data_IF_354442715675
#
_entry.id   IF_354442715675
#
_cell.length_a   1.000
_cell.length_b   1.000
_cell.length_c   1.000
_cell.angle_alpha   90.00
_cell.angle_beta   90.00
_cell.angle_gamma   90.00
#
_symmetry.space_group_name_H-M   'P 1'
#
loop_
_entity.id
_entity.type
_entity.pdbx_description
1 polymer ?
#
# COMPACT_ATOMS: atom_id res chain seq x y z
N UNK A 1 8.35 0.57 0.94
CA UNK A 1 8.73 -0.81 1.44
C UNK A 1 10.27 -1.01 1.93
N UNK A 2 11.21 0.13 2.01
CA UNK A 2 12.47 0.18 2.16
C UNK A 2 12.66 -0.46 3.51
N UNK A 3 13.65 -1.11 3.69
CA UNK A 3 13.97 -1.08 5.39
C UNK A 3 14.10 -0.20 6.06
N UNK A 4 13.93 -0.42 7.61
CA UNK A 4 14.02 1.19 8.30
C UNK A 4 15.19 1.22 8.34
N UNK A 5 15.86 2.48 8.34
CA UNK A 5 17.19 3.35 8.67
C UNK A 5 17.52 3.13 9.76
N UNK A 6 18.72 2.92 10.36
CA UNK A 6 19.52 2.80 11.37
C UNK A 6 19.60 3.74 12.60
N UNK A 7 18.88 3.59 14.10
CA UNK A 7 18.51 4.92 14.68
C UNK A 7 19.50 5.66 14.90
N UNK A 8 20.66 5.96 14.72
CA UNK A 8 21.78 6.71 14.66
C UNK A 8 22.01 7.54 13.35
N UNK A 9 21.37 7.20 12.20
CA UNK A 9 21.38 8.07 10.81
C UNK A 9 19.99 8.91 10.73
N UNK A 10 18.89 8.72 11.67
CA UNK A 10 17.26 9.23 11.46
C UNK A 10 17.57 10.55 12.31
N UNK A 11 17.71 11.44 11.57
CA UNK A 11 16.91 12.79 12.72
C UNK A 11 15.47 12.87 12.68
N UNK A 12 14.76 12.83 13.64
CA UNK A 12 13.00 13.36 12.99
C UNK A 12 13.10 14.13 12.56
N UNK A 13 13.41 15.63 13.16
CA UNK A 13 12.82 16.53 12.24
C UNK A 13 13.03 17.08 10.94
N UNK A 14 14.41 16.30 11.01
CA UNK A 14 14.89 16.72 9.22
C UNK A 14 14.33 15.33 7.83
N UNK A 15 13.79 14.38 8.73
CA UNK A 15 13.03 13.24 8.32
C UNK A 15 11.38 13.07 8.08
N UNK A 16 10.84 14.01 9.15
CA UNK A 16 9.53 14.78 8.85
C UNK A 16 9.54 15.40 8.27
N UNK A 17 9.98 16.35 7.23
CA UNK A 17 10.57 17.15 6.64
C UNK A 17 11.16 17.41 5.10
N UNK A 18 11.41 15.95 4.78
CA UNK A 18 12.22 15.83 3.87
C UNK A 18 11.59 15.97 2.57
N UNK A 19 10.14 15.36 2.53
CA UNK A 19 9.23 15.51 1.50
C UNK A 19 8.06 16.41 1.26
N UNK A 20 8.05 17.27 2.33
CA UNK A 20 7.60 18.53 2.18
C UNK A 20 8.11 19.44 0.90
N UNK A 21 8.40 19.34 -0.04
CA UNK A 21 8.80 20.23 -1.37
C UNK A 21 6.93 19.37 -2.23
N UNK A 22 6.83 17.96 -1.96
CA UNK A 22 5.60 17.31 -2.29
C UNK A 22 4.05 18.48 -2.14
N UNK A 23 4.42 19.19 -0.97
CA UNK A 23 2.70 19.82 -0.35
C UNK A 23 3.04 21.21 -1.27
N UNK A 24 4.32 21.72 -2.63
CA UNK A 24 3.99 23.20 -3.18
C UNK A 24 3.22 23.50 -4.09
N UNK A 25 2.63 22.51 -4.71
CA UNK A 25 1.47 22.49 -5.81
C UNK A 25 0.47 23.20 -5.38
N UNK A 26 -0.65 23.46 -5.91
CA UNK A 26 -1.97 24.36 -5.68
C UNK A 26 -3.13 22.73 -5.00
N UNK A 27 -3.93 23.45 -4.24
CA UNK A 27 -4.64 22.62 -3.18
C UNK A 27 -5.57 21.36 -3.62
N UNK A 28 -6.14 21.93 -5.12
CA UNK A 28 -6.30 20.60 -5.59
C UNK A 28 -5.79 19.68 -6.20
N UNK A 29 -4.69 20.26 -6.80
CA UNK A 29 -3.78 18.99 -7.41
C UNK A 29 -3.16 17.96 -6.74
N UNK A 30 -3.07 18.80 -5.25
CA UNK A 30 -2.21 18.14 -3.94
C UNK A 30 -2.88 16.72 -3.90
N UNK A 31 -4.51 17.15 -3.54
CA UNK A 31 -5.26 16.29 -3.03
C UNK A 31 -6.05 15.47 -3.49
N UNK A 32 -5.71 15.43 -4.74
CA UNK A 32 -6.31 14.38 -5.97
C UNK A 32 -5.79 13.44 -6.39
N UNK A 33 -5.79 12.11 -6.23
CA UNK A 33 -5.60 10.99 -6.73
C UNK A 33 -5.45 11.09 -8.34
N UNK A 34 -4.47 10.93 -8.83
CA UNK A 34 -4.76 10.54 -10.57
C UNK A 34 -4.75 9.52 -11.17
N UNK A 35 -5.63 8.63 -11.13
CA UNK A 35 -5.77 6.93 -11.16
C UNK A 35 -4.58 6.49 -12.88
N UNK A 36 -4.36 7.59 -13.40
CA UNK A 36 -3.60 7.12 -14.79
C UNK A 36 -2.03 7.30 -14.17
N UNK A 37 -1.95 7.73 -13.00
CA UNK A 37 -0.58 7.32 -12.42
C UNK A 37 -0.69 6.97 -10.78
N UNK A 38 -2.02 6.64 -10.49
CA UNK A 38 -2.29 5.85 -9.11
C UNK A 38 -2.06 7.12 -7.98
N UNK A 39 -1.17 7.96 -8.24
CA UNK A 39 -0.98 8.71 -7.00
C UNK A 39 -1.42 10.46 -7.05
N UNK A 40 -1.63 10.91 -5.70
CA UNK A 40 -1.00 12.19 -5.74
C UNK A 40 -0.08 12.58 -4.64
N UNK A 41 0.33 14.15 -4.86
CA UNK A 41 1.62 14.53 -4.01
C UNK A 41 1.38 14.26 -2.50
N UNK A 42 0.06 14.48 -2.26
CA UNK A 42 -0.67 14.23 -0.72
C UNK A 42 -0.59 12.93 -0.33
N UNK A 43 -0.66 12.22 -1.35
CA UNK A 43 -0.76 10.73 -0.73
C UNK A 43 0.63 10.18 -0.83
N UNK A 44 1.14 10.86 -1.74
CA UNK A 44 2.54 10.10 -1.57
C UNK A 44 3.91 10.81 -0.19
N UNK A 45 3.42 12.03 0.15
CA UNK A 45 3.56 12.74 0.98
C UNK A 45 3.60 11.62 2.41
N UNK A 46 1.97 11.25 2.45
CA UNK A 46 1.11 10.74 3.83
C UNK A 46 2.09 9.32 3.50
N UNK A 47 2.04 8.82 2.39
CA UNK A 47 3.01 7.31 2.88
C UNK A 47 4.76 7.63 2.81
N UNK A 48 5.08 8.25 3.12
CA UNK A 48 6.95 9.32 3.74
C UNK A 48 6.34 9.28 4.91
N UNK A 49 5.20 10.07 5.52
CA UNK A 49 5.01 10.35 6.91
C UNK A 49 4.61 8.78 7.67
N UNK A 50 4.11 7.46 6.69
CA UNK A 50 3.98 6.39 7.23
C UNK A 50 5.29 5.56 7.75
N UNK A 51 6.31 5.98 6.55
CA UNK A 51 7.75 5.30 7.02
C UNK A 51 8.40 6.09 8.07
N UNK A 52 8.16 7.50 8.14
CA UNK A 52 8.67 8.35 9.41
C UNK A 52 8.22 7.64 10.57
N UNK A 53 6.95 7.74 10.97
CA UNK A 53 6.43 7.21 12.26
C UNK A 53 6.63 5.49 12.46
N UNK A 54 7.10 4.46 11.38
CA UNK A 54 7.30 3.02 11.50
C UNK A 54 9.03 3.27 12.08
N UNK A 55 9.73 4.38 11.50
CA UNK A 55 10.90 3.83 11.78
C UNK A 55 11.12 4.88 13.46
N UNK A 56 10.22 5.68 13.57
CA UNK A 56 10.34 6.26 14.75
C UNK A 56 9.75 5.40 15.77
N UNK A 57 8.85 4.69 15.88
CA UNK A 57 8.68 3.43 16.39
C UNK A 57 9.56 2.60 16.63
N UNK A 58 10.23 2.37 16.35
CA UNK A 58 11.62 1.21 15.72
C UNK A 58 12.64 1.47 17.38
N UNK A 59 12.89 3.17 16.31
CA UNK A 59 14.26 4.03 17.69
C UNK A 59 13.27 3.93 18.97
N UNK A 60 12.38 4.76 19.32
CA UNK A 60 11.56 5.00 20.57
C UNK A 60 10.08 4.29 20.73
N UNK A 61 10.41 3.36 21.14
CA UNK A 61 8.79 2.60 21.06
C UNK A 61 7.86 3.27 22.31
N UNK A 62 8.41 4.22 23.23
CA UNK A 62 7.20 5.04 23.53
C UNK A 62 7.05 6.80 23.70
N UNK A 63 7.52 6.52 21.95
CA UNK A 63 7.06 8.01 21.18
C UNK A 63 5.42 8.17 21.27
N UNK A 64 5.19 9.24 21.86
CA UNK A 64 3.62 9.77 22.49
C UNK A 64 3.41 10.47 20.75
N UNK A 65 4.43 10.58 19.84
CA UNK A 65 3.93 11.23 18.60
C UNK A 65 3.56 10.22 17.85
N UNK A 66 4.20 9.11 17.41
CA UNK A 66 3.60 8.59 16.67
C UNK A 66 2.17 7.84 16.56
N UNK A 67 1.77 7.28 18.06
CA UNK A 67 0.30 7.46 17.78
C UNK A 67 -0.94 8.46 17.50
N UNK A 68 -0.45 10.13 17.94
CA UNK A 68 -0.83 11.05 17.63
C UNK A 68 -0.78 11.26 15.73
N UNK A 69 0.11 11.27 15.42
CA UNK A 69 0.39 11.28 14.15
C UNK A 69 -0.16 10.48 13.13
N UNK A 70 -0.13 8.90 13.40
CA UNK A 70 -0.69 8.12 13.15
C UNK A 70 -2.56 8.38 12.63
N UNK A 71 -3.17 8.71 13.88
CA UNK A 71 -4.74 8.62 13.68
C UNK A 71 -4.74 10.01 12.90
N UNK A 72 -4.18 11.32 13.02
CA UNK A 72 -4.31 12.37 11.66
C UNK A 72 -3.62 11.48 10.58
N UNK A 73 -3.10 10.91 10.33
CA UNK A 73 -2.48 10.15 8.77
C UNK A 73 -3.76 9.86 8.42
N UNK A 74 -4.77 8.93 9.17
CA UNK A 74 -5.84 7.98 8.78
C UNK A 74 -6.70 9.05 8.52
N UNK A 75 -6.94 10.21 9.23
CA UNK A 75 -7.85 11.48 8.65
C UNK A 75 -7.59 11.74 7.78
N UNK A 76 -6.16 12.23 6.99
CA UNK A 76 -5.97 12.77 5.93
C UNK A 76 -6.36 11.63 4.65
N UNK A 77 -6.00 10.36 4.95
CA UNK A 77 -6.32 9.43 3.88
C UNK A 77 -7.69 9.75 3.36
N UNK A 78 -8.53 9.74 4.50
CA UNK A 78 -10.15 9.66 4.13
C UNK A 78 -10.33 10.73 3.78
N UNK A 79 -9.88 12.18 3.69
CA UNK A 79 -10.11 13.47 3.29
C UNK A 79 -9.29 13.41 1.75
N UNK A 80 -8.30 12.46 1.30
CA UNK A 80 -8.15 12.30 -0.07
C UNK A 80 -9.32 12.43 -1.31
N UNK A 81 -9.51 12.82 -2.21
CA UNK A 81 -10.41 12.73 -2.98
C UNK A 81 -9.79 11.29 -4.26
N UNK A 82 -10.09 10.48 -4.34
CA UNK A 82 -10.06 9.68 -5.48
C UNK A 82 -10.69 11.33 -6.71
N UNK A 83 -10.33 10.85 -7.60
CA UNK A 83 -10.98 12.27 -8.56
C UNK A 83 -12.89 11.78 -8.73
N UNK A 84 -13.57 12.81 -8.37
CA UNK A 84 -14.95 12.40 -8.00
C UNK A 84 -15.17 12.60 -9.68
N UNK A 85 -16.48 12.16 -10.17
CA UNK A 85 -17.63 11.88 -10.03
C UNK A 85 -18.32 13.16 -10.22
N UNK A 86 -17.59 14.24 -11.16
CA UNK A 86 -18.54 15.71 -11.61
C UNK A 86 -19.58 15.65 -13.02
N UNK A 87 -19.61 14.39 -13.66
CA UNK A 87 -20.16 14.11 -15.00
C UNK A 87 -21.13 12.39 -14.33
N UNK A 88 -22.44 12.34 -14.55
CA UNK A 88 -23.20 11.38 -14.80
C UNK A 88 -22.18 10.20 -15.73
N UNK A 89 -22.44 9.02 -15.23
CA UNK A 89 -21.25 8.36 -15.91
C UNK A 89 -21.65 7.60 -17.22
N UNK A 90 -21.09 7.82 -18.10
CA UNK A 90 -21.96 6.48 -19.85
C UNK A 90 -20.42 5.98 -20.17
N UNK A 91 -19.08 6.71 -19.58
CA UNK A 91 -17.68 5.84 -20.11
C UNK A 91 -16.99 5.34 -19.03
N UNK A 92 -17.25 3.90 -19.43
CA UNK A 92 -16.68 2.99 -18.66
C UNK A 92 -14.78 2.87 -18.24
N UNK A 93 -14.04 3.86 -19.27
CA UNK A 93 -12.53 4.27 -18.89
C UNK A 93 -12.70 5.16 -17.71
N UNK A 94 -13.09 6.35 -17.20
CA UNK A 94 -13.48 7.08 -16.25
C UNK A 94 -13.93 5.97 -15.22
N UNK A 95 -14.85 5.06 -15.01
CA UNK A 95 -15.14 4.64 -14.01
C UNK A 95 -13.33 3.02 -13.73
N UNK A 96 -12.58 2.88 -14.46
CA UNK A 96 -11.47 2.39 -14.60
C UNK A 96 -10.52 3.47 -13.46
N UNK A 97 -10.43 4.52 -13.89
CA UNK A 97 -9.36 5.42 -13.58
C UNK A 97 -9.31 5.45 -11.75
N UNK A 98 -11.06 5.54 -11.61
CA UNK A 98 -11.48 5.92 -10.07
C UNK A 98 -11.20 4.47 -9.03
N UNK A 99 -11.84 3.80 -10.12
CA UNK A 99 -11.16 2.58 -9.16
C UNK A 99 -9.59 2.25 -9.18
N UNK A 100 -9.02 2.30 -10.25
CA UNK A 100 -7.30 2.47 -9.91
C UNK A 100 -6.86 3.77 -8.84
N UNK A 101 -7.60 4.60 -9.10
CA UNK A 101 -7.17 5.72 -7.80
C UNK A 101 -7.97 5.45 -6.63
N UNK A 102 -8.63 4.44 -6.29
CA UNK A 102 -9.24 4.10 -4.86
C UNK A 102 -8.69 3.05 -4.08
N UNK A 103 -7.81 2.16 -5.35
CA UNK A 103 -7.01 0.97 -5.44
C UNK A 103 -5.92 1.14 -4.71
N UNK A 104 -5.32 2.21 -4.86
CA UNK A 104 -4.23 3.47 -4.32
C UNK A 104 -4.43 3.92 -2.84
N UNK A 105 -5.60 4.48 -2.67
CA UNK A 105 -6.18 5.16 -1.13
C UNK A 105 -6.01 3.86 -0.01
N UNK A 106 -6.25 2.86 -0.77
CA UNK A 106 -6.67 1.80 0.04
C UNK A 106 -5.74 0.75 0.33
N UNK A 107 -4.40 0.90 -0.42
CA UNK A 107 -2.91 0.32 0.09
C UNK A 107 -2.26 1.58 1.20
N UNK A 108 -2.52 2.79 0.66
CA UNK A 108 -2.07 3.72 2.29
C UNK A 108 -2.54 3.43 3.51
N UNK A 109 -3.99 2.93 2.92
CA UNK A 109 -4.45 2.66 4.36
C UNK A 109 -4.14 1.32 5.48
N UNK A 110 -4.53 0.53 4.35
CA UNK A 110 -3.71 -0.77 4.65
C UNK A 110 -2.56 -0.61 5.00
N UNK A 111 -1.92 0.08 4.45
CA UNK A 111 -0.13 -0.12 4.90
C UNK A 111 0.01 1.05 6.16
N UNK A 112 -0.38 2.04 6.11
CA UNK A 112 -0.78 2.74 7.87
C UNK A 112 -0.87 1.70 8.73
N UNK A 113 -1.97 0.39 8.47
CA UNK A 113 -2.51 -0.27 8.91
C UNK A 113 -1.42 -1.58 10.02
N UNK A 114 -0.91 -2.41 8.29
CA UNK A 114 0.48 -2.84 9.03
C UNK A 114 1.60 -2.31 9.37
N UNK A 115 2.09 -1.16 9.03
CA UNK A 115 3.29 -0.99 9.44
C UNK A 115 3.41 -0.03 10.71
N UNK A 116 2.18 1.37 10.70
CA UNK A 116 2.55 1.75 12.05
C UNK A 116 1.51 0.87 13.23
N UNK A 117 0.15 0.55 12.76
CA UNK A 117 -0.24 -0.02 13.85
C UNK A 117 -0.18 -1.37 14.17
N UNK A 118 0.69 -2.12 13.16
CA UNK A 118 0.94 -3.04 13.26
C UNK A 118 -0.11 -4.80 13.61
N UNK A 119 -1.18 -4.18 13.01
CA UNK A 119 -2.11 -4.87 12.33
C UNK A 119 -2.10 -5.69 11.86
N UNK A 120 -2.25 -7.42 12.10
CA UNK A 120 -1.69 -8.57 10.72
C UNK A 120 -2.87 -8.33 10.52
N UNK A 121 -3.26 -9.22 8.77
CA UNK A 121 -3.92 -9.49 7.55
C UNK A 121 -5.22 -10.06 8.33
N UNK A 122 -4.96 -10.59 9.22
CA UNK A 122 -6.56 -10.90 9.78
C UNK A 122 -7.22 -10.18 10.55
N UNK A 123 -6.77 -9.04 11.12
CA UNK A 123 -7.18 -7.96 11.79
C UNK A 123 -8.33 -7.09 11.00
N UNK A 124 -9.54 -7.36 11.99
CA UNK A 124 -10.83 -6.95 11.13
C UNK A 124 -10.67 -5.80 10.49
N UNK A 125 -10.40 -4.47 10.72
CA UNK A 125 -9.47 -3.16 10.29
C UNK A 125 -8.73 -3.12 9.14
N UNK A 126 -7.82 -4.26 8.69
CA UNK A 126 -7.12 -4.44 7.56
C UNK A 126 -8.05 -5.28 7.01
N UNK A 127 -8.87 -6.47 7.08
CA UNK A 127 -9.51 -7.19 6.65
C UNK A 127 -10.45 -6.32 4.95
N UNK A 128 -11.08 -5.80 5.68
CA UNK A 128 -12.32 -5.12 5.16
C UNK A 128 -11.65 -4.26 4.21
N UNK A 129 -10.80 -3.68 4.18
CA UNK A 129 -9.66 -3.03 2.99
C UNK A 129 -9.03 -3.71 1.99
N UNK A 130 -8.47 -4.84 2.47
CA UNK A 130 -8.45 -5.98 1.74
C UNK A 130 -9.53 -6.90 0.56
N UNK A 131 -10.23 -6.59 1.27
CA UNK A 131 -11.89 -6.97 0.71
C UNK A 131 -11.80 -5.92 -0.34
N UNK A 132 -11.95 -4.67 0.06
CA UNK A 132 -12.31 -3.50 -0.66
C UNK A 132 -11.15 -3.75 -1.99
N UNK A 133 -10.67 -4.03 -1.82
CA UNK A 133 -9.34 -3.84 -2.59
C UNK A 133 -9.15 -5.19 -3.68
N UNK A 134 -9.75 -5.87 -3.32
CA UNK A 134 -9.89 -7.58 -4.24
C UNK A 134 -11.27 -6.71 -5.17
N UNK A 135 -12.12 -6.37 -4.69
CA UNK A 135 -13.82 -5.80 -5.56
C UNK A 135 -12.74 -4.99 -6.43
N UNK A 136 -12.09 -3.98 -6.60
CA UNK A 136 -11.30 -2.43 -6.78
C UNK A 136 -10.55 -3.45 -7.80
N UNK A 137 -9.89 -4.63 -7.65
CA UNK A 137 -9.13 -4.97 -8.74
C UNK A 137 -9.78 -6.12 -9.66
N UNK A 138 -10.67 -6.88 -9.19
CA UNK A 138 -11.60 -7.53 -10.35
C UNK A 138 -12.59 -6.59 -11.32
N UNK A 139 -12.80 -5.63 -10.40
CA UNK A 139 -13.23 -4.51 -11.13
C UNK A 139 -12.59 -4.32 -12.60
N UNK A 140 -11.02 -3.47 -12.40
CA UNK A 140 -10.27 -3.53 -13.43
C UNK A 140 -9.78 -4.18 -14.45
N UNK A 141 -9.76 -3.87 -15.95
CA UNK A 141 -9.60 -5.16 -16.82
C UNK A 141 -8.09 -5.03 -16.93
N UNK A 142 -7.86 -6.63 -16.76
CA UNK A 142 -6.28 -7.10 -17.18
C UNK A 142 -6.27 -7.07 -18.55
N UNK A 143 -6.99 -7.01 -19.59
CA UNK A 143 -6.28 -6.81 -20.68
C UNK A 143 -7.90 -6.34 -21.99
N UNK A 144 -7.13 -6.35 -23.21
CA UNK A 144 -8.01 -5.42 -23.92
C UNK A 144 -8.00 -4.35 -23.78
N UNK A 145 -8.87 -3.24 -24.69
CA UNK A 145 -8.87 -2.18 -25.15
C UNK A 145 -9.23 -1.11 -24.01
N UNK A 146 -9.79 -1.35 -23.01
CA UNK A 146 -9.68 -0.75 -21.57
C UNK A 146 -8.43 -0.73 -20.64
N UNK A 147 -7.32 -1.79 -21.01
CA UNK A 147 -6.47 -1.91 -20.08
C UNK A 147 -5.32 -1.38 -20.16
N UNK A 148 -4.92 -0.55 -19.03
CA UNK A 148 -4.13 0.91 -19.18
C UNK A 148 -2.82 -0.47 -18.33
N UNK A 149 -1.55 0.57 -19.34
CA UNK A 149 -0.19 0.62 -18.75
C UNK A 149 0.12 0.75 -17.27
N UNK A 150 -0.67 1.60 -16.43
CA UNK A 150 -0.55 1.95 -15.10
C UNK A 150 -1.88 1.16 -14.16
N UNK A 151 -1.83 -0.05 -14.51
CA UNK A 151 -2.55 -1.24 -13.75
C UNK A 151 -1.87 -1.39 -12.35
N UNK A 152 -2.51 -1.40 -11.56
CA UNK A 152 -2.44 -1.27 -10.13
C UNK A 152 -1.36 -2.68 -9.12
N UNK A 153 -0.08 -2.74 -10.12
CA UNK A 153 0.26 -3.82 -9.69
C UNK A 153 0.85 -3.66 -8.26
N UNK A 154 1.36 -3.50 -7.12
CA UNK A 154 1.65 -3.00 -6.34
C UNK A 154 0.64 -3.18 -5.53
N UNK A 155 -0.82 -2.85 -5.83
CA UNK A 155 -1.78 -3.51 -5.12
C UNK A 155 -1.76 -4.36 -5.19
N UNK A 156 -1.90 -4.96 -6.73
CA UNK A 156 -2.31 -6.53 -7.35
C UNK A 156 -1.12 -7.44 -5.84
N UNK A 157 0.06 -7.35 -5.93
CA UNK A 157 1.28 -8.18 -5.22
C UNK A 157 0.86 -7.62 -3.92
N UNK A 158 0.07 -6.86 -3.14
CA UNK A 158 0.21 -6.81 -1.91
C UNK A 158 -0.98 -7.43 -1.01
N UNK A 159 -2.23 -7.68 -2.32
CA UNK A 159 -3.67 -8.02 -1.68
C UNK A 159 -3.36 -9.57 -1.88
N UNK A 160 -2.48 -10.25 -3.08
CA UNK A 160 -1.93 -11.78 -3.32
C UNK A 160 -1.14 -12.16 -2.09
N UNK A 161 -0.31 -11.25 -1.59
CA UNK A 161 0.60 -11.02 -0.65
C UNK A 161 -0.10 -11.49 1.17
N UNK A 162 -0.91 -10.87 1.31
CA UNK A 162 -1.65 -10.54 2.58
C UNK A 162 -3.04 -11.27 2.87
N UNK A 163 -3.84 -11.40 1.48
CA UNK A 163 -5.25 -12.09 1.34
C UNK A 163 -4.98 -13.90 0.82
N UNK A 164 -4.62 -14.65 1.76
CA UNK A 164 -4.86 -16.14 1.09
C UNK A 164 -6.32 -16.55 0.44
N UNK A 165 -7.53 -15.62 0.89
CA UNK A 165 -8.56 -15.68 -0.09
C UNK A 165 -8.95 -15.25 -1.08
N UNK A 166 -7.99 -14.55 -1.60
CA UNK A 166 -7.58 -13.29 -2.86
C UNK A 166 -6.97 -13.95 -3.62
N UNK A 167 -6.31 -15.06 -3.50
CA UNK A 167 -4.96 -15.48 -4.26
C UNK A 167 -5.70 -15.38 -5.82
N UNK A 168 -6.85 -16.52 -5.81
CA UNK A 168 -7.57 -16.99 -7.26
C UNK A 168 -7.52 -15.34 -8.11
N UNK A 169 -8.02 -14.44 -7.06
CA UNK A 169 -8.09 -13.47 -8.19
C UNK A 169 -6.74 -12.65 -8.74
N UNK A 170 -5.90 -12.55 -8.27
CA UNK A 170 -4.94 -12.16 -7.96
C UNK A 170 -3.79 -12.80 -8.92
N UNK A 171 -4.35 -14.19 -9.20
CA UNK A 171 -3.51 -14.92 -9.86
C UNK A 171 -4.30 -14.71 -11.61
N UNK A 172 -5.55 -14.84 -11.41
CA UNK A 172 -6.64 -14.11 -13.14
C UNK A 172 -5.63 -13.23 -13.81
N UNK A 173 -6.05 -12.09 -12.57
CA UNK A 173 -5.12 -10.52 -13.31
C UNK A 173 -3.82 -10.87 -13.77
N UNK A 174 -2.48 -11.60 -12.78
CA UNK A 174 -1.51 -11.20 -13.67
C UNK A 174 -1.82 -12.29 -14.71
N UNK A 175 -2.19 -13.49 -14.84
CA UNK A 175 -2.63 -14.74 -15.94
C UNK A 175 -2.72 -13.85 -17.21
N UNK A 176 -3.73 -12.87 -17.16
CA UNK A 176 -4.14 -12.38 -17.64
C UNK A 176 -3.29 -11.16 -18.42
N UNK A 177 -3.11 -10.55 -17.74
CA UNK A 177 -2.19 -9.40 -17.80
C UNK A 177 -0.76 -9.88 -18.98
N UNK A 178 -0.22 -11.39 -18.38
CA UNK A 178 0.43 -11.72 -19.24
C UNK A 178 0.68 -12.34 -20.38
N UNK A 179 -0.72 -12.11 -21.01
CA UNK A 179 -1.13 -12.33 -22.15
C UNK A 179 -0.98 -11.15 -23.29
N UNK A 180 -0.83 -9.96 -22.83
CA UNK A 180 -0.65 -8.52 -23.47
C UNK A 180 0.81 -8.40 -23.08
N UNK A 181 1.40 -7.68 -24.04
CA UNK A 181 2.21 -6.62 -24.26
C UNK A 181 3.13 -6.22 -22.98
N UNK A 182 3.55 -6.48 -21.96
CA UNK A 182 4.04 -5.52 -20.50
C UNK A 182 5.19 -5.50 -20.64
N UNK A 183 5.30 -4.60 -19.77
CA UNK A 183 6.86 -4.16 -19.10
C UNK A 183 7.19 -5.49 -18.40
N UNK A 184 8.43 -5.40 -18.74
CA UNK A 184 9.31 -6.47 -18.93
C UNK A 184 9.66 -6.84 -17.13
N UNK A 185 9.07 -6.16 -16.05
CA UNK A 185 9.18 -6.20 -14.66
C UNK A 185 7.70 -6.95 -14.15
N UNK A 186 6.42 -7.17 -14.89
CA UNK A 186 5.69 -8.00 -15.03
C UNK A 186 6.10 -9.26 -14.82
N UNK A 187 6.19 -10.04 -15.22
CA UNK A 187 6.93 -11.46 -15.18
C UNK A 187 7.61 -12.01 -13.43
N UNK A 188 9.00 -11.46 -13.39
CA UNK A 188 9.43 -11.03 -12.48
C UNK A 188 8.85 -11.07 -10.94
N UNK A 189 7.85 -10.17 -11.13
CA UNK A 189 7.05 -9.92 -9.68
C UNK A 189 6.02 -10.49 -9.45
N UNK A 190 5.47 -11.24 -10.35
CA UNK A 190 4.67 -12.60 -10.65
C UNK A 190 5.40 -13.89 -9.95
N UNK A 191 6.53 -14.18 -10.77
CA UNK A 191 7.08 -15.28 -9.92
C UNK A 191 7.47 -15.11 -8.45
N UNK A 192 7.69 -13.85 -8.14
CA UNK A 192 8.47 -13.83 -6.85
C UNK A 192 6.87 -13.92 -6.04
N UNK A 193 5.66 -13.20 -6.23
CA UNK A 193 4.95 -13.48 -5.89
C UNK A 193 4.62 -15.05 -5.13
N UNK A 194 4.42 -15.37 -6.35
CA UNK A 194 4.20 -17.05 -6.17
C UNK A 194 5.01 -17.73 -5.57
N UNK A 195 6.23 -17.57 -5.32
CA UNK A 195 7.08 -17.90 -4.07
C UNK A 195 6.68 -17.74 -2.97
N UNK A 196 5.49 -16.62 -2.50
CA UNK A 196 5.25 -16.22 -1.51
C UNK A 196 4.38 -16.80 -0.68
N UNK A 197 3.28 -17.44 -1.86
CA UNK A 197 2.55 -18.48 -1.03
C UNK A 197 3.00 -19.82 -0.63
N UNK A 198 4.32 -20.41 -0.90
CA UNK A 198 4.48 -21.49 0.15
C UNK A 198 4.88 -21.01 1.13
N UNK A 199 5.34 -19.44 2.02
CA UNK A 199 5.79 -19.89 3.22
C UNK A 199 4.29 -19.46 4.46
N UNK A 200 5.22 -19.78 5.62
CA UNK A 200 4.69 -20.18 6.61
C UNK A 200 4.24 -18.83 6.86
N UNK A 201 3.24 -18.44 7.29
CA UNK A 201 2.51 -16.99 7.78
C UNK A 201 3.38 -16.75 9.23
N UNK A 202 3.75 -15.33 9.24
CA UNK A 202 5.54 -14.59 10.00
C UNK A 202 4.73 -13.76 10.73
N UNK A 203 2.98 -13.27 10.35
CA UNK A 203 2.59 -12.29 11.77
C UNK A 203 1.44 -12.86 12.26
N UNK A 204 1.77 -12.14 13.46
CA UNK A 204 0.68 -12.45 14.63
C UNK A 204 -1.31 -12.81 14.18
N UNK A 205 -1.28 -13.59 14.90
CA UNK A 205 -3.02 -13.33 15.16
C UNK A 205 -3.23 -12.14 15.71
N UNK A 206 -4.78 -11.72 14.95
CA UNK A 206 -5.56 -10.78 15.75
C UNK A 206 -6.37 -10.74 17.18
N UNK A 207 -5.89 -11.76 17.47
CA UNK A 207 -7.26 -12.66 18.93
C UNK A 207 -6.19 -11.88 20.06
N UNK A 208 -5.01 -12.09 19.57
CA UNK A 208 -4.27 -12.01 21.04
C UNK A 208 -3.60 -10.68 20.62
N UNK A 209 -3.60 -9.31 19.79
CA UNK A 209 -3.29 -8.20 19.58
C UNK A 209 -2.62 -7.62 20.85
N UNK A 210 -1.27 -7.05 21.26
CA UNK A 210 -1.39 -6.14 22.56
C UNK A 210 -2.29 -4.70 22.55
N UNK A 211 -2.70 -4.42 23.08
CA UNK A 211 -3.50 -3.27 23.74
C UNK A 211 -2.58 -1.85 22.81
N UNK A 212 -1.44 -1.39 23.53
CA UNK A 212 -0.73 -0.56 23.08
C UNK A 212 0.04 -1.17 21.86
N UNK A 213 0.22 -0.16 20.76
CA UNK A 213 1.15 -0.37 19.11
C UNK A 213 2.55 -0.20 19.93
N UNK A 214 2.82 -0.39 20.74
CA UNK A 214 4.85 -0.37 21.04
C UNK A 214 5.23 -1.88 21.73
N UNK A 215 3.68 -3.10 22.24
CA UNK A 215 3.74 -4.41 22.44
C UNK A 215 3.82 -5.19 21.63
N UNK A 216 3.08 -3.97 20.14
CA UNK A 216 3.16 -5.46 18.92
C UNK A 216 4.20 -5.39 18.46
N UNK A 217 3.99 -6.98 17.79
CA UNK A 217 5.39 -6.93 16.86
C UNK A 217 5.48 -6.48 15.97
N UNK A 218 6.72 -6.03 15.39
CA UNK A 218 6.99 -5.16 13.80
C UNK A 218 7.03 -6.66 13.02
N UNK A 219 6.07 -7.23 12.41
CA UNK A 219 5.96 -8.35 11.56
C UNK A 219 5.93 -7.35 10.25
N UNK A 220 6.01 -6.38 9.82
CA UNK A 220 5.79 -6.32 8.80
C UNK A 220 7.32 -6.22 7.96
N UNK A 221 8.22 -5.58 8.78
CA UNK A 221 9.77 -5.45 8.29
C UNK A 221 10.54 -6.60 8.55
N UNK A 222 10.10 -7.44 9.58
CA UNK A 222 10.03 -9.11 9.04
C UNK A 222 9.84 -9.43 7.52
N UNK A 223 8.79 -9.65 7.22
CA UNK A 223 8.39 -9.34 6.05
C UNK A 223 8.86 -9.17 4.86
N UNK A 224 9.20 -8.00 5.28
CA UNK A 224 10.14 -6.98 4.27
C UNK A 224 11.58 -7.93 4.13
N UNK A 225 12.36 -8.00 5.42
CA UNK A 225 13.80 -8.76 5.25
C UNK A 225 13.59 -9.84 4.55
N UNK A 226 12.89 -10.73 4.65
CA UNK A 226 12.13 -11.90 3.85
C UNK A 226 12.35 -11.72 2.58
N UNK A 227 11.40 -11.10 2.11
CA UNK A 227 11.15 -10.58 0.58
C UNK A 227 12.37 -10.37 -0.23
N UNK A 228 13.18 -9.37 0.72
CA UNK A 228 14.50 -8.84 -0.01
C UNK A 228 15.51 -10.20 -0.14
N UNK A 229 15.60 -11.27 0.66
CA UNK A 229 16.57 -12.33 1.27
C UNK A 229 15.86 -13.27 -0.23
N UNK A 230 14.72 -13.69 -0.23
CA UNK A 230 14.05 -14.67 -1.00
C UNK A 230 13.68 -14.40 -2.09
N UNK A 231 13.49 -13.43 -2.36
CA UNK A 231 13.22 -12.69 -3.86
C UNK A 231 14.02 -11.99 -4.38
N UNK A 232 15.00 -11.32 -3.73
CA UNK A 232 15.91 -10.38 -4.94
C UNK A 232 16.15 -9.07 -4.67
N UNK A 233 14.65 -8.17 -4.20
CA UNK A 233 14.67 -7.31 -4.20
C UNK A 233 13.91 -6.85 -5.30
N UNK A 234 13.18 -7.11 -5.70
CA UNK A 234 12.56 -7.11 -7.48
C UNK A 234 11.56 -6.20 -7.41
N UNK A 235 11.08 -5.92 -6.20
CA UNK A 235 10.16 -4.47 -6.17
C UNK A 235 10.91 -3.58 -5.21
N UNK A 236 11.24 -2.48 -5.70
CA UNK A 236 11.26 -0.97 -5.22
C UNK A 236 10.25 -0.77 -4.48
N UNK A 237 9.97 -1.28 -3.38
CA UNK A 237 9.05 -0.38 -2.43
C UNK A 237 9.48 1.05 -1.80
N UNK A 238 8.71 1.57 -2.13
CA UNK A 238 9.09 3.30 -1.69
C UNK A 238 8.70 2.97 0.27
#
# INVERSE_FOLDING_TARGET
>A
MSKLPQPEKFVPMEESRRFSWLLRASSEEVWTIHGGCGASPKLLHIMSQINYCATRLYQDNQSIVVPITSKKLLQLLYELKPIESAKPFTDPTANIIERTAYAWLLIAIIYLGFRVQRYPPSHPYVRRHLEALAECIQAVPASGPYFTPNAPILSVFLLGLLSAKNKGAVQDWFERVLQVSVRSSVPPIYEALKRTWGWKQIWPSAKNLPRTIREREPWWEKLVDRLVVETGAMLCFM
#
